data_IF_990572266289
#
_entry.id   IF_990572266289
#
_cell.length_a   1.000
_cell.length_b   1.000
_cell.length_c   1.000
_cell.angle_alpha   90.00
_cell.angle_beta   90.00
_cell.angle_gamma   90.00
#
_symmetry.space_group_name_H-M   'P 1'
#
loop_
_entity.id
_entity.type
_entity.pdbx_description
1 polymer ?
#
# COMPACT_ATOMS: atom_id res chain seq x y z
N UNK A 1 -6.49 -2.67 8.16
CA UNK A 1 -5.06 -2.22 8.46
C UNK A 1 -5.03 -3.40 9.81
N UNK A 2 -3.39 -3.47 10.01
CA UNK A 2 -2.98 -4.11 10.81
C UNK A 2 -4.12 -4.11 11.98
N UNK A 3 -4.20 -4.96 12.71
CA UNK A 3 -4.72 -4.90 14.32
C UNK A 3 -3.19 -4.29 15.52
N UNK A 4 -3.37 -2.99 15.64
CA UNK A 4 -2.01 -2.59 16.77
C UNK A 4 -3.01 -2.41 17.90
N UNK A 5 -2.20 -3.21 18.82
CA UNK A 5 -3.19 -3.06 20.43
C UNK A 5 -3.09 -1.61 20.99
N UNK A 6 -4.23 -1.48 21.04
CA UNK A 6 -4.24 0.23 21.69
C UNK A 6 -4.60 0.28 22.85
N UNK A 7 -3.21 1.02 23.49
CA UNK A 7 -3.07 1.19 25.43
C UNK A 7 -4.49 1.82 25.55
N UNK A 8 -4.67 1.34 26.72
CA UNK A 8 -6.39 2.00 27.66
C UNK A 8 -6.36 1.70 29.19
N UNK A 9 -6.90 3.17 30.02
CA UNK A 9 -6.28 2.94 31.16
C UNK A 9 -7.24 1.44 31.72
N UNK A 10 -8.11 0.57 31.05
CA UNK A 10 -8.60 -0.95 31.51
C UNK A 10 -7.19 -2.01 31.01
N UNK A 11 -6.49 -1.30 29.75
CA UNK A 11 -5.11 -2.06 29.36
C UNK A 11 -4.23 -1.45 29.01
N UNK A 12 -3.21 -1.08 29.59
CA UNK A 12 -2.09 -0.09 29.78
C UNK A 12 -1.00 -1.20 28.96
N UNK A 13 -0.96 -2.84 28.95
CA UNK A 13 -0.11 -3.22 28.62
C UNK A 13 -0.57 -4.12 27.50
N UNK A 14 -1.43 -3.86 25.97
CA UNK A 14 -2.13 -4.32 25.92
C UNK A 14 -0.89 -5.50 24.47
N UNK A 15 -1.11 -6.72 24.75
CA UNK A 15 -0.59 -7.54 23.61
C UNK A 15 -1.49 -8.05 22.30
N UNK A 16 -0.80 -8.64 21.34
CA UNK A 16 -1.42 -9.29 20.23
C UNK A 16 -1.72 -11.06 20.66
N UNK A 17 -2.69 -11.29 20.45
CA UNK A 17 -3.16 -12.75 20.82
C UNK A 17 -2.37 -13.26 19.55
N UNK A 18 -2.07 -15.06 19.80
CA UNK A 18 -1.30 -15.67 18.60
C UNK A 18 -2.25 -15.69 17.35
N UNK A 19 -3.39 -15.40 16.97
CA UNK A 19 -4.60 -15.54 16.35
C UNK A 19 -3.96 -13.86 15.16
N UNK A 20 -4.31 -12.81 16.19
CA UNK A 20 -3.88 -11.39 15.57
C UNK A 20 -2.26 -11.30 14.98
N UNK A 21 -1.57 -12.06 15.44
CA UNK A 21 0.11 -12.34 14.92
C UNK A 21 -0.15 -12.65 13.53
N UNK A 22 -0.87 -13.76 13.55
CA UNK A 22 -0.39 -14.82 12.80
C UNK A 22 -1.68 -13.95 11.40
N UNK A 23 -2.59 -12.91 11.19
CA UNK A 23 -3.31 -12.51 10.41
C UNK A 23 -2.43 -11.33 10.11
N UNK A 24 -1.95 -10.55 11.36
CA UNK A 24 -0.89 -9.14 10.91
C UNK A 24 0.32 -9.77 10.14
N UNK A 25 0.83 -11.15 10.41
CA UNK A 25 1.64 -11.27 9.22
C UNK A 25 1.27 -11.82 7.88
N UNK A 26 0.07 -12.43 7.60
CA UNK A 26 -0.37 -12.34 6.35
C UNK A 26 -0.62 -11.50 5.49
N UNK A 27 -1.06 -10.14 6.17
CA UNK A 27 -1.01 -9.16 5.94
C UNK A 27 0.37 -8.41 5.85
N UNK A 28 0.74 -8.36 6.48
CA UNK A 28 2.10 -7.76 5.93
C UNK A 28 3.10 -8.60 4.81
N UNK A 29 2.57 -9.90 4.62
CA UNK A 29 3.31 -10.23 3.00
C UNK A 29 2.90 -9.63 2.09
N UNK A 30 1.20 -9.33 1.85
CA UNK A 30 0.93 -8.90 0.93
C UNK A 30 0.98 -7.58 0.47
N UNK A 31 1.60 -6.80 2.12
CA UNK A 31 1.61 -5.16 1.70
C UNK A 31 3.28 -5.30 1.21
N UNK A 32 4.17 -6.25 1.38
CA UNK A 32 5.44 -6.28 0.60
C UNK A 32 5.95 -6.31 -0.52
N UNK A 33 4.90 -6.91 -1.15
CA UNK A 33 4.65 -6.78 -2.70
C UNK A 33 3.82 -5.96 -3.63
N UNK A 34 2.75 -5.20 -2.72
CA UNK A 34 2.25 -3.92 -3.21
C UNK A 34 3.13 -3.09 -3.19
N UNK A 35 3.81 -2.70 -2.25
CA UNK A 35 4.75 -1.63 -1.64
C UNK A 35 5.46 -1.50 -2.97
N UNK A 36 6.25 -2.85 -3.25
CA UNK A 36 7.37 -3.33 -4.18
C UNK A 36 6.56 -2.82 -5.42
N UNK A 37 5.63 -3.19 -5.97
CA UNK A 37 4.67 -2.46 -7.13
C UNK A 37 4.90 -1.00 -7.22
N UNK A 38 4.02 -0.47 -5.90
CA UNK A 38 3.86 0.80 -5.77
C UNK A 38 5.19 1.52 -6.13
N UNK A 39 6.29 1.08 -5.45
CA UNK A 39 7.66 1.59 -5.21
C UNK A 39 8.73 1.53 -6.75
N UNK A 40 8.36 0.66 -7.52
CA UNK A 40 8.42 0.34 -8.70
C UNK A 40 7.45 1.21 -10.21
N UNK A 41 6.04 1.34 -9.72
CA UNK A 41 5.66 2.18 -10.41
C UNK A 41 5.90 3.87 -10.85
N UNK A 42 6.59 4.45 -9.13
CA UNK A 42 7.30 5.51 -9.15
C UNK A 42 8.69 6.03 -10.25
N UNK A 43 8.91 4.63 -10.79
CA UNK A 43 9.70 5.10 -12.01
C UNK A 43 9.01 5.73 -12.87
N UNK A 44 8.27 5.79 -13.39
CA UNK A 44 7.42 6.60 -14.30
C UNK A 44 6.64 7.90 -13.67
N UNK A 45 7.85 9.14 -14.40
CA UNK A 45 7.92 10.69 -13.89
C UNK A 45 6.23 10.95 -13.87
N UNK A 46 5.00 10.65 -14.58
CA UNK A 46 3.84 10.61 -14.30
C UNK A 46 3.29 10.38 -12.85
N UNK A 47 3.67 9.61 -12.36
CA UNK A 47 3.24 9.45 -11.07
C UNK A 47 4.09 10.42 -9.83
N UNK A 48 5.42 10.87 -10.41
CA UNK A 48 6.28 11.13 -9.65
C UNK A 48 6.03 12.92 -9.59
N UNK A 49 5.46 13.76 -10.58
CA UNK A 49 5.31 14.74 -10.40
C UNK A 49 3.51 15.04 -10.49
N UNK A 50 3.29 16.13 -9.41
CA UNK A 50 1.93 16.98 -9.42
C UNK A 50 1.93 17.06 -10.67
N UNK A 51 0.07 16.54 -10.87
CA UNK A 51 -0.36 16.40 -11.64
C UNK A 51 -1.52 17.95 -11.46
N UNK A 52 -1.77 18.84 -12.12
CA UNK A 52 -2.09 20.44 -12.09
C UNK A 52 -3.61 19.94 -12.78
N UNK A 53 -3.64 19.26 -13.68
CA UNK A 53 -5.00 18.94 -14.29
C UNK A 53 -6.28 18.68 -13.27
N UNK A 54 -7.22 19.07 -13.70
CA UNK A 54 -9.02 19.25 -12.65
C UNK A 54 -9.27 17.68 -12.62
N UNK A 55 -9.22 17.26 -14.07
CA UNK A 55 -10.21 16.30 -14.35
C UNK A 55 -9.75 14.72 -13.87
N UNK A 56 -10.32 14.69 -12.57
CA UNK A 56 -10.12 13.45 -11.45
C UNK A 56 -9.79 11.87 -12.27
N UNK A 57 -10.36 11.49 -13.47
CA UNK A 57 -10.11 10.67 -13.97
C UNK A 57 -8.72 10.25 -14.68
N UNK A 58 -7.68 11.42 -14.71
CA UNK A 58 -6.18 11.28 -15.49
C UNK A 58 -5.62 10.47 -13.94
N UNK A 59 -6.00 10.74 -13.22
CA UNK A 59 -4.98 9.98 -12.14
C UNK A 59 -5.09 8.45 -11.79
N UNK A 60 -6.37 8.41 -12.13
CA UNK A 60 -6.61 7.21 -11.83
C UNK A 60 -6.37 6.24 -13.30
N UNK A 61 -6.74 6.50 -14.22
CA UNK A 61 -5.37 6.36 -15.10
C UNK A 61 -4.20 6.15 -15.63
N UNK A 62 -3.22 7.11 -14.96
CA UNK A 62 -2.13 7.09 -15.04
C UNK A 62 -1.48 6.01 -14.17
N UNK A 63 -2.16 5.92 -12.88
CA UNK A 63 -1.75 4.90 -12.27
C UNK A 63 -2.47 3.27 -12.60
N UNK A 64 -3.46 3.44 -13.13
CA UNK A 64 -3.96 1.79 -13.89
C UNK A 64 -2.85 1.33 -14.78
N UNK A 65 -2.26 2.83 -15.74
CA UNK A 65 -1.36 2.47 -16.93
C UNK A 65 -0.04 1.87 -16.49
N UNK A 66 0.49 2.53 -15.22
CA UNK A 66 2.07 2.03 -15.04
C UNK A 66 1.62 0.94 -13.96
N UNK A 67 0.60 0.50 -13.09
CA UNK A 67 0.48 -0.96 -12.25
C UNK A 67 0.35 -1.90 -13.60
N UNK A 68 -0.27 -1.49 -14.76
CA UNK A 68 0.22 -2.50 -16.01
C UNK A 68 1.29 -2.64 -16.18
N UNK A 69 2.24 -1.53 -17.11
CA UNK A 69 3.42 -1.69 -17.28
C UNK A 69 4.70 -2.01 -16.38
N UNK A 70 4.14 -1.96 -15.28
CA UNK A 70 4.68 -2.31 -14.43
C UNK A 70 5.43 -3.79 -13.86
N UNK A 71 3.96 -4.42 -13.85
CA UNK A 71 3.22 -5.60 -13.27
C UNK A 71 3.87 -6.73 -14.21
N UNK A 72 3.82 -6.36 -15.49
CA UNK A 72 3.70 -7.17 -17.04
C UNK A 72 5.10 -6.83 -17.93
N UNK A 73 6.20 -6.25 -16.99
CA UNK A 73 7.50 -5.50 -17.25
C UNK A 73 7.60 -5.05 -18.59
N UNK A 74 6.52 -4.72 -18.89
CA UNK A 74 6.32 -3.73 -19.92
C UNK A 74 6.95 -2.53 -20.19
N UNK A 75 8.27 -2.11 -20.20
CA UNK A 75 8.54 -0.61 -19.91
C UNK A 75 10.18 -0.66 -20.11
#
# INVERSE_FOLDING_TARGET
MPKKPRKSKKNPNPTLTPEQKKQNRKQAATRVIVEHAIGGMKFFHCLMHRIRNHLGHFVDYFFSLSAGLWNYKIY
#
